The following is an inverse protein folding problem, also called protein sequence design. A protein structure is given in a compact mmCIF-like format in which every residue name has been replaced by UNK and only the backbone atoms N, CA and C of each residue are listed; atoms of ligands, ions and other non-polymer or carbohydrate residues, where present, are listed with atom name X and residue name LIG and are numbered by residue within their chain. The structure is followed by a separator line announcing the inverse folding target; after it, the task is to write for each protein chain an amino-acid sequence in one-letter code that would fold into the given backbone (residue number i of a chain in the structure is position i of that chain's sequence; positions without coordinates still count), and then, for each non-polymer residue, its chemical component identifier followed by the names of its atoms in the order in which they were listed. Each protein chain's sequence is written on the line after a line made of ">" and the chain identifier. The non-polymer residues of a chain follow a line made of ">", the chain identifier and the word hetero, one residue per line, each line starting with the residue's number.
data_IF_287090834655
#
_entry.id   IF_287090834655
#
_cell.length_a   1.000
_cell.length_b   1.000
_cell.length_c   1.000
_cell.angle_alpha   90.00
_cell.angle_beta   90.00
_cell.angle_gamma   90.00
#
_symmetry.space_group_name_H-M   'P 1'
#
loop_
_entity.id
_entity.type
_entity.pdbx_description
1 polymer ?
#
# COMPACT_ATOMS: atom_id res chain seq x y z
N UNK A 1 -69.90 -9.22 -45.15
CA UNK A 1 -70.72 -9.23 -44.13
C UNK A 1 -70.84 -10.79 -43.39
N UNK A 2 -69.81 -11.87 -43.54
CA UNK A 2 -69.49 -13.02 -42.79
C UNK A 2 -68.49 -12.96 -41.33
N UNK A 3 -68.02 -12.02 -41.68
CA UNK A 3 -66.10 -11.74 -41.45
C UNK A 3 -67.24 -11.35 -39.65
N UNK A 4 -67.81 -10.27 -39.84
CA UNK A 4 -68.73 -9.59 -38.69
C UNK A 4 -69.64 -10.53 -37.94
N UNK A 5 -70.28 -11.42 -38.62
CA UNK A 5 -70.89 -12.23 -37.78
C UNK A 5 -69.96 -13.23 -37.18
N UNK A 6 -68.44 -14.25 -37.35
CA UNK A 6 -68.03 -14.72 -36.74
C UNK A 6 -67.40 -14.14 -35.45
N UNK A 7 -67.03 -13.12 -35.84
CA UNK A 7 -66.76 -12.10 -34.92
C UNK A 7 -67.44 -12.11 -33.38
N UNK A 8 -69.07 -11.51 -34.10
CA UNK A 8 -69.84 -11.65 -32.86
C UNK A 8 -70.07 -12.80 -32.24
N UNK A 9 -70.82 -14.26 -33.15
CA UNK A 9 -70.51 -15.04 -32.28
C UNK A 9 -69.21 -15.59 -31.11
N UNK A 10 -68.27 -15.04 -31.61
CA UNK A 10 -66.75 -15.46 -30.78
C UNK A 10 -66.83 -14.63 -29.66
N UNK A 11 -67.37 -13.54 -29.82
CA UNK A 11 -67.18 -12.56 -28.56
C UNK A 11 -68.58 -12.87 -27.60
N UNK A 12 -69.29 -13.33 -27.86
CA UNK A 12 -70.65 -14.01 -27.24
C UNK A 12 -69.96 -15.46 -26.21
N UNK A 13 -69.49 -16.44 -27.58
CA UNK A 13 -69.09 -17.46 -26.24
C UNK A 13 -67.33 -17.30 -25.73
N UNK A 14 -67.04 -15.59 -25.41
CA UNK A 14 -66.02 -15.37 -24.71
C UNK A 14 -66.95 -15.26 -23.11
N UNK A 15 -67.91 -14.58 -23.32
CA UNK A 15 -69.23 -13.99 -22.00
C UNK A 15 -69.80 -15.15 -21.33
N UNK A 16 -69.69 -16.10 -22.12
CA UNK A 16 -70.11 -17.54 -21.04
C UNK A 16 -69.07 -18.29 -20.94
N UNK A 17 -67.93 -17.80 -20.92
CA UNK A 17 -66.90 -18.32 -19.84
C UNK A 17 -66.71 -17.68 -18.83
N UNK A 18 -67.23 -16.73 -18.58
CA UNK A 18 -67.05 -15.73 -17.15
C UNK A 18 -68.10 -15.67 -15.98
N UNK A 19 -69.14 -16.48 -16.73
CA UNK A 19 -70.41 -16.67 -15.64
C UNK A 19 -70.30 -17.85 -15.42
N UNK A 20 -69.37 -19.00 -15.98
CA UNK A 20 -69.04 -20.32 -15.41
C UNK A 20 -68.68 -20.80 -14.00
N UNK A 21 -68.14 -19.80 -13.56
CA UNK A 21 -67.24 -19.93 -11.99
C UNK A 21 -68.16 -19.12 -10.71
N UNK A 22 -69.37 -19.77 -10.84
CA UNK A 22 -70.60 -19.82 -10.02
C UNK A 22 -71.95 -20.19 -10.15
N UNK A 23 -71.54 -21.39 -9.37
CA UNK A 23 -72.81 -22.01 -9.01
C UNK A 23 -72.76 -23.34 -9.05
N UNK A 24 -71.75 -23.88 -7.77
CA UNK A 24 -72.17 -25.42 -6.80
C UNK A 24 -72.70 -24.58 -5.86
N UNK A 25 -74.29 -25.31 -5.21
CA UNK A 25 -74.61 -25.27 -4.66
C UNK A 25 -74.60 -26.58 -3.31
N UNK A 26 -73.87 -26.16 -2.34
CA UNK A 26 -74.34 -27.02 -1.17
C UNK A 26 -74.92 -26.05 0.25
N UNK A 27 -76.08 -25.80 0.29
CA UNK A 27 -76.70 -25.92 1.78
C UNK A 27 -76.13 -25.72 2.68
N UNK A 28 -76.91 -24.40 3.24
CA UNK A 28 -76.80 -24.18 4.76
C UNK A 28 -76.06 -23.19 5.58
N UNK A 29 -76.85 -22.03 5.96
CA UNK A 29 -76.47 -21.68 7.14
C UNK A 29 -75.14 -20.68 6.81
N UNK A 30 -75.79 -19.37 6.49
CA UNK A 30 -75.21 -17.99 7.41
C UNK A 30 -74.06 -18.13 8.21
N UNK A 31 -72.93 -18.19 7.57
CA UNK A 31 -71.73 -17.28 8.51
C UNK A 31 -70.50 -16.51 7.62
N UNK A 32 -71.15 -14.70 7.50
CA UNK A 32 -69.93 -14.18 7.47
C UNK A 32 -68.68 -14.96 7.63
N UNK A 33 -68.14 -15.86 6.72
CA UNK A 33 -66.28 -16.08 7.09
C UNK A 33 -65.52 -14.83 7.45
N UNK A 34 -65.39 -14.54 8.93
CA UNK A 34 -64.33 -13.18 9.59
C UNK A 34 -63.56 -12.85 8.43
N UNK A 35 -63.03 -11.54 7.96
CA UNK A 35 -61.71 -11.46 7.69
C UNK A 35 -61.30 -11.60 8.66
N UNK A 36 -60.65 -11.73 9.79
CA UNK A 36 -60.42 -11.87 10.65
C UNK A 36 -59.30 -12.98 11.09
N UNK A 37 -60.64 -14.24 10.73
CA UNK A 37 -60.72 -15.56 10.55
C UNK A 37 -59.94 -15.96 9.26
N UNK A 38 -59.71 -15.42 8.37
CA UNK A 38 -59.18 -15.51 7.23
C UNK A 38 -57.76 -14.82 7.15
N UNK A 39 -57.29 -14.22 7.73
CA UNK A 39 -56.24 -13.05 7.95
C UNK A 39 -55.40 -14.02 8.94
N UNK A 40 -55.96 -14.36 9.77
CA UNK A 40 -55.61 -15.51 11.06
C UNK A 40 -55.18 -16.87 10.59
N UNK A 41 -55.73 -16.93 9.82
CA UNK A 41 -55.16 -18.62 8.65
C UNK A 41 -54.02 -18.22 7.98
N UNK A 42 -54.26 -16.94 7.56
CA UNK A 42 -52.51 -16.54 6.19
C UNK A 42 -51.70 -16.13 7.33
N UNK A 43 -52.05 -15.56 8.00
CA UNK A 43 -51.06 -15.35 9.22
C UNK A 43 -50.13 -16.77 9.95
N UNK A 44 -50.72 -17.98 10.08
CA UNK A 44 -50.50 -18.57 10.72
C UNK A 44 -49.88 -19.35 10.15
N UNK A 45 -50.43 -19.69 8.22
CA UNK A 45 -49.84 -20.44 7.04
C UNK A 45 -48.17 -19.45 6.72
N UNK A 46 -48.33 -17.90 6.93
CA UNK A 46 -46.74 -17.01 7.22
C UNK A 46 -45.64 -17.36 8.21
N UNK A 47 -46.62 -17.79 9.50
CA UNK A 47 -45.22 -18.28 10.63
C UNK A 47 -45.60 -19.73 10.55
N UNK A 48 -45.99 -20.59 9.92
CA UNK A 48 -45.42 -21.71 9.76
C UNK A 48 -44.14 -22.00 8.93
N UNK A 49 -43.17 -23.02 9.24
CA UNK A 49 -41.85 -23.00 8.95
C UNK A 49 -41.31 -23.45 7.78
N UNK A 50 -42.19 -23.69 7.03
CA UNK A 50 -42.50 -24.00 5.64
C UNK A 50 -42.54 -22.98 4.89
N UNK A 51 -43.02 -21.93 4.82
CA UNK A 51 -43.05 -20.65 4.78
C UNK A 51 -41.93 -19.28 4.99
N UNK A 52 -41.28 -19.64 6.32
CA UNK A 52 -40.13 -18.81 6.64
C UNK A 52 -38.65 -19.49 5.49
N UNK A 53 -38.50 -21.11 5.38
CA UNK A 53 -37.78 -21.42 4.93
C UNK A 53 -38.06 -21.49 3.42
N UNK A 54 -39.05 -21.49 2.57
CA UNK A 54 -39.46 -20.20 1.17
C UNK A 54 -39.00 -19.19 1.02
N UNK A 55 -39.21 -18.26 2.19
CA UNK A 55 -39.07 -17.15 2.40
C UNK A 55 -37.29 -16.68 2.49
N UNK A 56 -37.02 -17.25 3.51
CA UNK A 56 -35.54 -17.00 3.43
C UNK A 56 -34.64 -17.92 2.27
N UNK A 57 -35.38 -19.04 1.88
CA UNK A 57 -34.37 -19.33 0.36
C UNK A 57 -34.80 -18.59 -0.80
N UNK A 58 -35.72 -17.51 -0.89
CA UNK A 58 -36.06 -16.94 -2.13
C UNK A 58 -35.10 -15.36 -1.60
N UNK A 59 -34.85 -14.96 -0.37
CA UNK A 59 -34.20 -14.06 -0.07
C UNK A 59 -32.56 -14.05 -0.31
N UNK A 60 -32.12 -15.79 0.09
CA UNK A 60 -30.78 -15.64 -0.22
C UNK A 60 -29.96 -15.73 -2.18
N UNK A 61 -31.21 -16.43 -2.52
CA UNK A 61 -30.91 -16.62 -4.37
C UNK A 61 -31.21 -14.94 -4.88
N UNK A 62 -31.81 -13.52 -3.91
CA UNK A 62 -31.65 -12.21 -4.56
C UNK A 62 -30.75 -11.56 -4.02
N UNK A 63 -30.18 -11.89 -3.10
CA UNK A 63 -28.77 -11.38 -1.89
C UNK A 63 -27.83 -11.45 -2.26
N UNK A 64 -27.28 -12.97 -2.38
CA UNK A 64 -25.87 -13.47 -2.71
C UNK A 64 -25.04 -13.56 -1.71
N UNK A 65 -25.42 -12.98 -0.64
CA UNK A 65 -25.19 -13.03 0.88
C UNK A 65 -25.52 -13.57 1.95
N UNK A 66 -24.91 -14.91 2.58
CA UNK A 66 -25.67 -15.25 3.93
C UNK A 66 -25.52 -14.88 5.10
N UNK A 67 -27.03 -14.84 5.54
CA UNK A 67 -27.11 -14.44 6.73
C UNK A 67 -27.33 -13.18 7.58
N UNK A 68 -28.70 -12.70 7.26
CA UNK A 68 -29.34 -11.61 8.33
C UNK A 68 -30.85 -11.87 8.08
N UNK A 69 -31.56 -12.02 9.32
CA UNK A 69 -33.22 -11.60 9.00
C UNK A 69 -33.56 -10.15 8.74
N UNK A 70 -32.59 -9.74 7.89
CA UNK A 70 -32.86 -8.18 7.81
C UNK A 70 -33.94 -8.25 6.88
N UNK A 71 -35.26 -7.57 7.83
CA UNK A 71 -37.08 -7.35 6.89
C UNK A 71 -36.52 -7.42 5.50
N UNK A 72 -37.70 -8.17 4.71
CA UNK A 72 -37.49 -8.45 3.68
C UNK A 72 -37.95 -6.81 2.85
N UNK A 73 -36.53 -6.02 2.31
CA UNK A 73 -36.85 -4.80 2.06
C UNK A 73 -37.28 -5.17 0.34
N UNK A 74 -38.39 -4.02 -0.10
CA UNK A 74 -39.10 -4.47 -1.33
C UNK A 74 -38.28 -3.61 -2.51
N UNK A 75 -37.83 -4.35 -3.59
CA UNK A 75 -37.27 -3.93 -4.59
C UNK A 75 -37.13 -2.02 -4.46
N UNK A 76 -37.76 -1.65 -4.45
CA UNK A 76 -38.39 -0.02 -4.36
C UNK A 76 -37.07 0.47 -3.06
N UNK A 77 -37.20 -0.44 -2.13
CA UNK A 77 -36.72 0.29 -0.32
C UNK A 77 -35.20 0.21 -1.00
N UNK A 78 -34.32 -1.27 -1.63
CA UNK A 78 -33.36 -1.17 -1.81
C UNK A 78 -32.53 0.15 -3.05
N UNK A 79 -32.97 0.23 -3.70
CA UNK A 79 -33.18 1.23 -4.18
C UNK A 79 -32.50 3.12 -3.87
N UNK A 80 -33.98 3.02 -3.14
CA UNK A 80 -33.72 4.61 -2.29
C UNK A 80 -33.19 4.10 -1.33
N UNK A 81 -32.29 3.07 -0.82
CA UNK A 81 -31.00 2.78 0.21
C UNK A 81 -29.80 2.85 -0.91
N UNK A 82 -29.47 2.38 -1.87
CA UNK A 82 -28.86 2.86 -2.83
C UNK A 82 -28.37 4.19 -3.07
N UNK A 83 -29.20 5.21 -3.50
CA UNK A 83 -29.45 6.57 -3.61
C UNK A 83 -28.62 6.63 -2.28
N UNK A 84 -29.45 6.49 -1.44
CA UNK A 84 -28.79 7.22 0.03
C UNK A 84 -27.33 7.05 0.23
N UNK A 85 -27.20 6.06 -0.26
CA UNK A 85 -25.56 5.61 0.12
C UNK A 85 -24.85 6.12 -0.68
N UNK A 86 -24.76 6.22 -2.25
CA UNK A 86 -24.24 7.16 -3.12
C UNK A 86 -24.26 8.77 -2.54
N UNK A 87 -25.42 9.39 -1.95
CA UNK A 87 -25.40 10.22 -1.81
C UNK A 87 -24.51 10.96 -1.03
N UNK A 88 -24.43 10.11 0.00
CA UNK A 88 -23.52 9.90 1.37
C UNK A 88 -22.15 9.48 1.17
N UNK A 89 -22.09 9.08 0.06
CA UNK A 89 -20.50 8.67 -0.12
C UNK A 89 -19.89 9.17 -1.22
N UNK A 90 -20.76 10.46 -2.11
CA UNK A 90 -20.79 11.65 -3.06
C UNK A 90 -20.02 12.80 -2.40
N UNK A 91 -20.92 12.50 -0.90
CA UNK A 91 -21.23 14.11 -0.21
C UNK A 91 -19.69 14.56 -0.10
N UNK A 92 -19.45 16.02 -0.39
CA UNK A 92 -18.17 16.71 -0.20
C UNK A 92 -17.50 17.11 1.10
N UNK A 93 -18.56 16.71 2.43
CA UNK A 93 -18.23 16.43 3.33
C UNK A 93 -17.68 14.46 4.30
N UNK A 94 -17.97 14.05 3.19
CA UNK A 94 -17.46 12.37 3.08
C UNK A 94 -16.23 11.94 3.62
N UNK A 95 -15.30 13.35 3.06
CA UNK A 95 -13.53 13.44 2.96
C UNK A 95 -13.27 13.19 4.33
N UNK A 96 -14.14 13.72 5.62
CA UNK A 96 -14.21 13.95 7.16
C UNK A 96 -14.06 12.90 7.49
N UNK A 97 -15.69 11.78 7.14
CA UNK A 97 -15.89 10.97 7.54
C UNK A 97 -14.70 10.01 7.48
N UNK A 98 -14.23 9.84 6.20
CA UNK A 98 -13.19 8.82 5.68
C UNK A 98 -11.89 8.70 6.22
N UNK A 99 -11.24 9.93 6.48
CA UNK A 99 -10.50 10.81 7.36
C UNK A 99 -10.19 10.14 8.69
N UNK A 100 -11.87 10.31 9.88
CA UNK A 100 -11.75 9.84 10.70
C UNK A 100 -11.83 8.06 10.94
N UNK A 101 -12.31 7.59 9.82
CA UNK A 101 -13.15 6.07 9.84
C UNK A 101 -11.44 5.72 9.48
N UNK A 102 -10.59 5.83 8.44
CA UNK A 102 -8.46 5.41 8.58
C UNK A 102 -8.16 5.61 9.51
N UNK A 103 -8.26 6.23 10.77
CA UNK A 103 -7.60 6.47 12.05
C UNK A 103 -8.11 5.41 13.14
N UNK A 104 -8.84 4.21 12.65
CA UNK A 104 -9.27 3.21 12.91
C UNK A 104 -8.88 2.04 13.16
N UNK A 105 -8.21 1.44 13.54
CA UNK A 105 -7.00 0.22 13.21
C UNK A 105 -7.67 -1.15 12.94
N UNK A 106 -8.85 -1.13 13.35
CA UNK A 106 -9.38 -2.32 12.76
C UNK A 106 -9.72 -2.23 11.23
N UNK A 107 -10.63 -0.86 10.94
CA UNK A 107 -11.23 -0.52 9.46
C UNK A 107 -10.02 -0.54 8.72
N UNK A 108 -8.15 0.37 8.72
CA UNK A 108 -7.53 0.54 8.27
C UNK A 108 -6.65 -0.88 8.07
N UNK A 109 -6.93 -1.36 9.10
CA UNK A 109 -6.14 -3.18 8.66
C UNK A 109 -6.97 -4.33 7.91
N UNK A 110 -8.35 -3.82 7.64
CA UNK A 110 -9.08 -4.50 6.62
C UNK A 110 -8.92 -3.82 5.41
N UNK A 111 -9.43 -2.58 5.22
CA UNK A 111 -8.95 -1.80 4.28
C UNK A 111 -7.97 -2.45 3.57
N UNK A 112 -6.65 -2.23 4.40
CA UNK A 112 -5.43 -2.29 4.09
C UNK A 112 -4.85 -3.65 3.56
N UNK A 113 -5.36 -4.83 3.95
CA UNK A 113 -6.20 -6.29 3.52
C UNK A 113 -6.33 -6.12 2.10
N UNK A 114 -7.38 -5.87 2.21
CA UNK A 114 -8.50 -5.58 0.74
C UNK A 114 -7.82 -4.96 -0.63
N UNK A 115 -6.94 -4.05 -0.37
CA UNK A 115 -6.78 -3.27 -1.36
C UNK A 115 -5.34 -3.88 -1.52
N UNK A 116 -4.45 -4.40 -0.52
CA UNK A 116 -3.09 -4.96 -0.95
C UNK A 116 -2.50 -5.34 -1.83
N UNK A 117 -3.46 -6.17 -3.10
CA UNK A 117 -2.92 -6.93 -4.01
C UNK A 117 -2.79 -5.79 -4.86
N UNK A 118 -4.05 -5.01 -5.12
CA UNK A 118 -4.53 -3.54 -6.28
C UNK A 118 -3.25 -2.89 -5.89
N UNK A 119 -2.74 -2.33 -4.64
CA UNK A 119 -1.67 -1.51 -4.31
C UNK A 119 -0.25 -2.37 -4.59
N UNK A 120 0.15 -3.46 -4.54
CA UNK A 120 1.33 -4.17 -4.96
C UNK A 120 1.38 -3.63 -6.41
N UNK A 121 0.52 -3.72 -7.39
CA UNK A 121 0.04 -4.18 -8.57
C UNK A 121 0.57 -1.87 -9.17
N UNK A 122 -0.18 -1.63 -8.55
CA UNK A 122 0.16 -0.07 -8.66
C UNK A 122 1.55 0.27 -8.45
N UNK A 123 1.67 -0.34 -7.60
CA UNK A 123 3.55 -0.02 -7.37
C UNK A 123 4.62 -0.43 -8.16
N UNK A 124 4.19 -1.62 -8.79
CA UNK A 124 5.16 -2.25 -9.38
C UNK A 124 5.37 -1.60 -10.87
N UNK A 125 3.93 -1.21 -11.31
CA UNK A 125 3.64 -0.73 -12.35
C UNK A 125 4.43 1.27 -12.32
N UNK A 126 4.04 1.85 -11.30
CA UNK A 126 4.96 3.10 -11.22
C UNK A 126 6.31 2.85 -11.00
N UNK A 127 6.85 1.69 -10.96
CA UNK A 127 8.44 1.88 -10.65
C UNK A 127 8.78 2.02 -11.88
N UNK A 128 7.77 1.11 -13.08
CA UNK A 128 8.19 1.46 -14.57
C UNK A 128 7.37 2.76 -15.18
N UNK A 129 7.39 3.79 -14.58
CA UNK A 129 7.05 4.33 -15.07
C UNK A 129 7.99 5.82 -14.94
N UNK A 130 8.85 5.92 -15.97
CA UNK A 130 9.91 7.52 -16.17
C UNK A 130 9.75 8.59 -15.65
N UNK A 131 8.61 9.06 -15.11
CA UNK A 131 8.11 10.40 -13.63
C UNK A 131 8.50 9.50 -12.49
N UNK A 132 8.30 8.46 -12.18
CA UNK A 132 8.00 8.14 -10.69
C UNK A 132 9.80 7.63 -10.67
N UNK A 133 10.00 6.91 -11.63
CA UNK A 133 11.59 6.71 -11.59
C UNK A 133 12.25 8.13 -11.36
N UNK A 134 12.46 8.77 -11.80
CA UNK A 134 12.70 9.91 -12.18
C UNK A 134 12.80 10.73 -10.48
N UNK A 135 11.78 10.64 -9.95
CA UNK A 135 11.95 10.96 -8.67
C UNK A 135 12.23 10.41 -7.69
N UNK A 136 12.50 8.95 -8.09
CA UNK A 136 12.73 8.15 -7.03
C UNK A 136 14.92 8.06 -7.18
N UNK A 137 15.41 8.52 -8.63
CA UNK A 137 16.78 8.69 -8.63
C UNK A 137 17.14 10.15 -7.74
N UNK A 138 16.15 11.22 -7.73
CA UNK A 138 16.06 12.38 -6.96
C UNK A 138 16.47 12.21 -5.58
N UNK A 139 15.55 11.30 -5.10
CA UNK A 139 15.61 10.71 -3.69
C UNK A 139 17.02 9.82 -3.23
N UNK A 140 17.16 8.88 -4.30
CA UNK A 140 18.33 8.43 -4.27
C UNK A 140 19.35 9.52 -4.10
N UNK A 141 19.50 10.37 -4.66
CA UNK A 141 20.92 11.47 -4.66
C UNK A 141 20.26 12.11 -3.29
N UNK A 142 19.62 12.10 -2.27
CA UNK A 142 19.36 13.00 -1.29
C UNK A 142 21.00 12.53 -0.40
N UNK A 143 21.38 13.28 0.43
CA UNK A 143 22.91 12.96 1.29
C UNK A 143 22.41 12.29 2.02
N UNK A 144 21.44 12.28 2.82
CA UNK A 144 21.65 10.64 3.66
C UNK A 144 21.46 9.34 3.00
N UNK A 145 20.68 9.38 1.52
CA UNK A 145 21.24 8.06 0.55
C UNK A 145 22.79 8.18 0.22
N UNK A 146 23.98 9.32 0.01
CA UNK A 146 24.99 9.53 0.11
C UNK A 146 26.07 9.07 1.30
N UNK A 147 25.33 9.06 1.98
CA UNK A 147 26.17 8.53 3.18
C UNK A 147 25.63 7.20 3.51
N UNK A 148 24.76 6.39 3.41
CA UNK A 148 24.77 5.16 3.31
C UNK A 148 25.51 4.18 2.27
N UNK A 149 25.27 5.18 1.16
CA UNK A 149 26.64 4.65 0.00
C UNK A 149 28.14 4.32 0.26
N UNK A 150 28.35 6.00 1.27
CA UNK A 150 30.21 6.11 1.47
C UNK A 150 30.14 4.94 2.40
N UNK A 151 29.41 4.47 3.46
CA UNK A 151 29.20 3.55 4.52
C UNK A 151 29.65 2.41 4.21
N UNK A 152 28.64 1.96 2.81
CA UNK A 152 29.07 0.33 2.16
C UNK A 152 29.79 0.65 1.50
N UNK A 153 30.82 1.72 0.45
CA UNK A 153 32.07 2.03 0.30
C UNK A 153 33.33 1.48 1.65
N UNK A 154 33.02 1.95 2.34
CA UNK A 154 33.98 1.85 3.31
C UNK A 154 33.62 0.29 4.14
N UNK A 155 32.76 -0.37 3.79
CA UNK A 155 32.66 -1.64 4.67
C UNK A 155 33.77 -2.94 4.42
N UNK A 156 34.20 -3.59 4.93
CA UNK A 156 35.33 -4.47 4.80
C UNK A 156 35.01 -5.12 3.39
N UNK A 157 34.28 -5.56 3.22
CA UNK A 157 33.73 -6.32 1.55
C UNK A 157 33.88 -5.53 0.69
N UNK A 158 33.33 -4.40 0.62
CA UNK A 158 34.17 -3.74 -0.39
C UNK A 158 35.77 -2.87 -0.21
N UNK A 159 35.92 -2.84 0.63
CA UNK A 159 37.98 -2.95 1.00
C UNK A 159 38.53 -3.94 0.24
N UNK A 160 38.16 -5.43 0.15
CA UNK A 160 38.83 -6.20 0.16
C UNK A 160 38.95 -6.75 -1.29
N UNK A 161 37.41 -5.46 -1.95
CA UNK A 161 37.76 -5.93 -3.90
C UNK A 161 38.58 -4.91 -4.00
N UNK A 162 38.61 -3.90 -3.78
CA UNK A 162 39.25 -2.09 -3.87
C UNK A 162 40.82 -2.72 -3.69
N UNK A 163 40.68 -3.82 -2.83
CA UNK A 163 42.65 -4.24 -2.62
C UNK A 163 42.74 -5.04 -3.78
N UNK A 164 41.88 -5.91 -4.03
CA UNK A 164 41.80 -6.81 -5.65
C UNK A 164 42.05 -6.12 -6.23
N UNK A 165 41.22 -4.99 -7.13
CA UNK A 165 41.44 -4.61 -8.24
C UNK A 165 42.70 -3.55 -8.34
N UNK A 166 43.28 -3.28 -6.88
CA UNK A 166 44.89 -2.51 -7.19
C UNK A 166 45.88 -3.53 -6.97
N UNK A 167 45.41 -4.80 -6.53
CA UNK A 167 46.46 -5.89 -7.06
C UNK A 167 47.01 -5.92 -8.89
N UNK A 168 45.29 -6.11 -8.99
CA UNK A 168 45.64 -6.05 -10.59
C UNK A 168 45.75 -4.87 -11.65
N UNK A 169 45.41 -4.01 -10.70
CA UNK A 169 46.13 -2.46 -11.31
C UNK A 169 47.57 -2.39 -11.62
N UNK A 170 48.09 -3.00 -10.29
CA UNK A 170 49.47 -3.33 -10.10
C UNK A 170 50.35 -4.04 -11.12
N UNK A 171 49.50 -5.06 -11.77
CA UNK A 171 49.65 -5.70 -12.79
C UNK A 171 49.65 -5.63 -14.04
N UNK A 172 48.92 -4.54 -14.29
CA UNK A 172 49.12 -3.65 -15.50
C UNK A 172 50.30 -3.29 -16.15
N UNK A 173 50.85 -3.61 -17.31
CA UNK A 173 51.93 -2.59 -17.80
C UNK A 173 52.08 -1.45 -18.13
N UNK A 174 50.96 -0.84 -18.24
CA UNK A 174 51.55 0.63 -18.78
C UNK A 174 51.48 1.20 -17.09
N UNK A 175 50.47 0.62 -15.97
CA UNK A 175 50.96 1.12 -14.05
C UNK A 175 51.98 0.70 -13.71
N UNK A 176 52.70 -0.37 -14.35
CA UNK A 176 54.06 -0.81 -13.53
C UNK A 176 55.49 0.53 -14.62
N UNK A 177 55.01 0.64 -15.70
CA UNK A 177 56.00 1.53 -16.11
C UNK A 177 55.80 2.67 -15.43
N UNK A 178 55.32 2.71 -15.60
CA UNK A 178 54.58 4.51 -14.92
C UNK A 178 55.44 4.34 -13.30
N UNK A 179 55.54 3.75 -12.18
CA UNK A 179 55.58 3.32 -11.02
C UNK A 179 56.95 3.55 -11.61
N UNK A 180 57.40 3.10 -12.37
CA UNK A 180 58.73 2.28 -12.60
C UNK A 180 59.30 4.20 -13.15
N UNK A 181 58.98 4.79 -13.64
CA UNK A 181 59.90 5.94 -14.15
C UNK A 181 59.21 7.17 -12.56
N UNK A 182 58.37 6.84 -12.14
CA UNK A 182 58.46 7.08 -10.52
C UNK A 182 59.62 7.21 -9.93
N UNK A 183 59.79 6.08 -9.67
CA UNK A 183 61.11 5.28 -8.95
C UNK A 183 62.54 6.00 -9.31
N UNK A 184 62.38 5.78 -11.01
CA UNK A 184 63.84 6.85 -11.66
C UNK A 184 63.72 7.77 -11.27
N UNK A 185 62.67 8.69 -11.40
CA UNK A 185 62.78 10.33 -11.08
C UNK A 185 63.36 10.57 -9.71
N UNK A 186 62.73 9.40 -8.60
CA UNK A 186 62.76 9.96 -7.16
C UNK A 186 64.66 9.38 -6.95
N UNK A 187 64.50 8.32 -7.74
CA UNK A 187 66.54 8.03 -7.15
C UNK A 187 67.05 8.88 -7.88
N UNK A 188 66.76 9.30 -9.04
CA UNK A 188 67.41 10.59 -9.57
C UNK A 188 67.57 11.80 -8.88
N UNK A 189 66.60 12.22 -8.05
CA UNK A 189 66.50 13.28 -7.17
C UNK A 189 67.32 13.14 -5.96
N UNK A 190 66.96 12.05 -4.85
CA UNK A 190 67.86 11.69 -4.19
C UNK A 190 69.23 11.59 -4.14
N UNK A 191 69.85 11.10 -5.54
CA UNK A 191 71.34 10.67 -6.30
C UNK A 191 71.59 11.76 -6.62
N UNK A 192 71.09 13.07 -7.04
CA UNK A 192 71.62 14.60 -7.16
C UNK A 192 72.04 15.31 -6.07
N UNK A 193 73.22 15.37 -5.57
CA UNK A 193 73.61 15.70 -4.44
C UNK A 193 72.89 16.98 -4.43
N UNK A 194 71.85 17.70 -3.47
CA UNK A 194 71.65 18.87 -3.28
C UNK A 194 72.83 19.71 -3.10
N UNK A 195 73.01 21.01 -4.36
CA UNK A 195 73.92 22.14 -4.21
C UNK A 195 73.60 22.80 -3.08
N UNK A 196 74.53 23.18 -1.97
CA UNK A 196 74.73 23.71 -0.83
C UNK A 196 73.96 23.44 0.37
N UNK A 197 74.61 22.08 0.98
CA UNK A 197 75.16 22.20 2.50
C UNK A 197 76.67 21.99 2.30
N UNK A 198 77.66 22.72 1.96
CA UNK A 198 78.99 23.07 2.47
C UNK A 198 79.50 24.05 2.46
N UNK A 199 79.90 25.05 3.21
CA UNK A 199 80.66 25.72 3.31
C UNK A 199 80.17 27.40 3.73
N UNK A 200 80.57 27.51 4.89
CA UNK A 200 80.86 28.48 5.87
C UNK A 200 81.68 28.06 7.00
N UNK A 201 83.02 27.80 6.96
CA UNK A 201 83.59 28.31 8.27
C UNK A 201 84.26 29.88 8.41
N UNK A 202 84.70 30.10 9.78
CA UNK A 202 85.38 30.92 10.03
C UNK A 202 85.02 32.13 10.64
N UNK A 203 84.24 31.86 11.85
CA UNK A 203 84.95 33.26 12.58
C UNK A 203 84.45 34.39 13.56
N UNK A 204 84.76 34.21 14.95
CA UNK A 204 84.25 34.59 16.30
C UNK A 204 83.32 34.61 16.64
N UNK A 205 82.85 34.03 17.92
CA UNK A 205 83.60 34.31 19.29
C UNK A 205 82.68 34.85 20.66
N UNK A 206 82.83 34.41 21.53
CA UNK A 206 81.89 34.65 22.80
C UNK A 206 80.67 33.73 23.07
N UNK A 207 81.62 33.20 24.54
CA UNK A 207 80.88 32.53 25.80
C UNK A 207 79.34 33.46 25.86
N UNK A 208 78.48 32.34 26.04
CA UNK A 208 77.40 32.54 27.41
C UNK A 208 77.08 30.86 27.71
N UNK A 209 76.68 30.58 29.13
CA UNK A 209 76.89 29.96 29.86
C UNK A 209 74.76 29.75 29.67
N UNK A 210 74.52 28.54 30.26
CA UNK A 210 73.15 27.71 30.97
C UNK A 210 71.77 28.09 29.66
N UNK A 211 71.24 26.96 30.26
CA UNK A 211 70.16 26.30 32.18
C UNK A 211 69.75 25.25 30.91
N UNK A 212 69.89 24.11 32.04
CA UNK A 212 69.26 23.09 32.08
C UNK A 212 67.60 23.41 32.40
N UNK A 213 66.60 22.55 32.35
CA UNK A 213 65.38 21.82 33.00
C UNK A 213 64.18 22.73 32.87
N UNK A 214 63.23 21.98 32.69
CA UNK A 214 61.56 22.37 32.44
C UNK A 214 60.55 22.04 31.14
N UNK A 215 60.05 21.57 30.82
CA UNK A 215 58.81 19.87 31.62
C UNK A 215 59.03 19.55 30.67
N UNK A 216 59.03 18.14 31.62
CA UNK A 216 57.82 16.64 31.20
C UNK A 216 57.36 16.79 32.70
N UNK A 217 56.18 16.70 32.29
CA UNK A 217 55.17 16.48 33.12
C UNK A 217 53.81 17.36 32.92
N UNK A 218 53.17 16.31 31.62
CA UNK A 218 51.78 16.56 31.17
C UNK A 218 51.47 15.29 30.41
N UNK A 219 51.52 14.18 31.26
CA UNK A 219 50.93 12.72 31.13
C UNK A 219 50.48 12.03 32.57
N UNK A 220 49.39 13.01 33.10
CA UNK A 220 48.75 11.85 33.81
C UNK A 220 47.73 13.35 34.93
N UNK A 221 47.05 13.75 34.01
CA UNK A 221 45.76 14.33 34.44
C UNK A 221 44.05 14.24 33.30
N UNK A 222 44.03 13.55 32.99
CA UNK A 222 42.96 12.88 32.01
C UNK A 222 42.21 11.50 32.39
N UNK A 223 42.39 11.04 33.69
CA UNK A 223 41.89 9.26 34.04
C UNK A 223 41.51 10.07 35.40
N UNK A 224 40.41 10.94 35.86
CA UNK A 224 39.25 10.78 37.29
C UNK A 224 38.84 11.82 36.57
N UNK A 225 38.00 11.90 35.69
CA UNK A 225 35.99 12.59 35.68
C UNK A 225 35.19 11.77 34.94
N UNK A 226 34.41 10.93 35.15
CA UNK A 226 33.61 10.05 34.67
C UNK A 226 32.81 9.09 35.65
N UNK A 227 32.33 9.17 36.75
CA UNK A 227 31.16 8.67 36.99
C UNK A 227 30.17 9.32 36.37
#
# INVERSE_FOLDING_TARGET
>A
MRIRWIMWSSLMAFALLLTSCGGGESSGSNQQMNYKDMKTMVIDILKTEDAQKALQQSAEKLSGYSAQPSKLLSVQDQEEVRLAVKDVISAPDYDKVIKKLMTDTRFAGEFAKSVNKQNKDIHKELMKDPAYQAELVKTMKAPEMEKVIMDSLKSPQYRKEVMAIMQESMQNPLFRLEVLDLLKKAVQEELQPKPDEKKKEGGSGGEQKGQEEEQKGQQEEQSSDSE
#
